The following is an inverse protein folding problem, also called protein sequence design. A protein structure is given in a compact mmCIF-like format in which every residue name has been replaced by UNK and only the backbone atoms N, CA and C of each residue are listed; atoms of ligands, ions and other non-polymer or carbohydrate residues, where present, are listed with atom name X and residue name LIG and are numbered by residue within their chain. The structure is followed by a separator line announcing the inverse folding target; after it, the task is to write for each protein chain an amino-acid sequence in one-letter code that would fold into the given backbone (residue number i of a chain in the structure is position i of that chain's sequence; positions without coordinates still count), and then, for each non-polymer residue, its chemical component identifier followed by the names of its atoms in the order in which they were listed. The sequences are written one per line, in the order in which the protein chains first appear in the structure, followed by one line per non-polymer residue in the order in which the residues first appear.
data_IF_377650749595
#
_entry.id   IF_377650749595
#
_cell.length_a   1.000
_cell.length_b   1.000
_cell.length_c   1.000
_cell.angle_alpha   90.00
_cell.angle_beta   90.00
_cell.angle_gamma   90.00
#
_symmetry.space_group_name_H-M   'P 1'
#
loop_
_entity.id
_entity.type
_entity.pdbx_description
1 polymer ?
#
# COMPACT_ATOMS: atom_id res chain seq x y z
N UNK A 1 -1.29 -1.18 6.25
CA UNK A 1 -1.11 -2.25 5.49
C UNK A 1 -1.98 -3.29 5.29
N UNK A 2 -2.40 -3.58 4.00
CA UNK A 2 -3.52 -4.61 3.56
C UNK A 2 -2.60 -6.01 2.82
N UNK A 3 -3.15 -7.01 3.07
CA UNK A 3 -2.42 -8.09 2.62
C UNK A 3 -3.73 -9.21 1.60
N UNK A 4 -3.12 -8.86 0.22
CA UNK A 4 -4.13 -10.00 -0.33
C UNK A 4 -3.05 -11.28 -0.65
N UNK A 5 -3.81 -12.19 -0.75
CA UNK A 5 -3.67 -13.57 -0.95
C UNK A 5 -4.44 -14.36 -1.90
N UNK A 6 -3.79 -14.66 -2.68
CA UNK A 6 -4.38 -15.77 -3.71
C UNK A 6 -3.92 -17.55 -3.83
N UNK A 7 -4.71 -18.04 -3.44
CA UNK A 7 -4.78 -19.22 -3.16
C UNK A 7 -4.66 -20.53 -4.58
N UNK A 8 -5.46 -19.79 -5.75
CA UNK A 8 -5.10 -20.36 -6.84
C UNK A 8 -4.21 -19.72 -8.17
N UNK A 9 -3.15 -19.25 -7.83
CA UNK A 9 -2.25 -18.99 -8.88
C UNK A 9 -1.92 -20.34 -10.05
N UNK A 10 -2.20 -20.27 -11.15
CA UNK A 10 -1.56 -20.92 -12.11
C UNK A 10 0.12 -21.35 -11.82
N UNK A 11 0.67 -19.86 -11.47
CA UNK A 11 1.98 -19.21 -11.53
C UNK A 11 2.41 -18.44 -10.41
N UNK A 12 2.75 -19.45 -9.41
CA UNK A 12 3.70 -18.76 -8.55
C UNK A 12 4.78 -18.22 -8.06
N UNK A 13 5.02 -17.97 -9.44
CA UNK A 13 6.70 -17.54 -9.44
C UNK A 13 6.53 -15.74 -10.05
N UNK A 14 5.41 -15.10 -10.19
CA UNK A 14 4.88 -14.24 -10.36
C UNK A 14 4.32 -13.48 -9.59
N UNK A 15 4.31 -12.47 -8.54
CA UNK A 15 3.97 -11.14 -7.99
C UNK A 15 2.19 -11.06 -8.20
N UNK A 16 1.06 -11.46 -7.38
CA UNK A 16 -0.37 -11.28 -7.81
C UNK A 16 -0.16 -9.69 -8.11
N UNK A 17 -1.22 -10.05 -8.73
CA UNK A 17 -1.74 -8.47 -9.58
C UNK A 17 -2.36 -8.00 -8.09
N UNK A 18 -2.11 -6.46 -8.35
CA UNK A 18 -2.88 -5.83 -7.23
C UNK A 18 -3.43 -4.25 -8.19
N UNK A 19 -4.10 -3.74 -7.76
CA UNK A 19 -5.29 -2.79 -8.26
C UNK A 19 -4.05 -1.92 -8.75
N UNK A 20 -4.15 -1.35 -10.22
CA UNK A 20 -3.59 -0.62 -10.93
C UNK A 20 -3.03 1.09 -10.38
N UNK A 21 -3.95 1.63 -8.82
CA UNK A 21 -4.24 2.64 -8.15
C UNK A 21 -3.47 2.27 -7.02
N UNK A 22 -2.75 0.67 -6.74
CA UNK A 22 -2.19 0.70 -5.64
C UNK A 22 -0.75 0.33 -6.01
N UNK A 23 0.26 0.53 -4.72
CA UNK A 23 1.71 0.45 -4.61
C UNK A 23 1.97 -1.09 -3.90
N UNK A 24 2.35 -2.16 -4.40
CA UNK A 24 2.66 -3.13 -3.91
C UNK A 24 3.84 -2.81 -2.99
N UNK A 25 4.58 -3.54 -2.01
CA UNK A 25 5.18 -3.03 -0.90
C UNK A 25 6.29 -4.32 -1.00
N UNK A 26 5.31 -5.49 -0.40
CA UNK A 26 6.34 -7.30 -0.70
C UNK A 26 5.34 -7.57 -1.30
N UNK A 27 5.89 -9.19 -1.31
CA UNK A 27 4.95 -10.67 -1.68
C UNK A 27 6.11 -11.37 -1.34
N UNK A 28 5.07 -12.51 -1.71
CA UNK A 28 5.77 -13.76 -1.24
C UNK A 28 4.61 -15.41 -2.15
N UNK A 29 5.45 -16.38 -1.45
CA UNK A 29 4.71 -17.38 -1.23
C UNK A 29 4.07 -18.13 0.03
N UNK A 30 2.99 -18.86 -0.62
CA UNK A 30 2.23 -19.17 0.58
C UNK A 30 2.40 -20.97 0.78
N UNK A 31 3.04 -21.77 1.93
CA UNK A 31 2.85 -23.22 1.99
C UNK A 31 1.65 -23.80 1.94
N UNK A 32 1.61 -24.86 2.24
CA UNK A 32 0.28 -25.93 2.10
C UNK A 32 -0.22 -25.84 3.61
N UNK A 33 1.14 -25.22 4.54
CA UNK A 33 0.87 -24.83 6.03
C UNK A 33 -0.32 -23.81 6.20
N UNK A 34 0.21 -23.34 4.83
CA UNK A 34 -0.31 -21.39 4.88
C UNK A 34 0.55 -20.86 5.56
N UNK A 35 2.32 -20.41 5.48
CA UNK A 35 2.84 -20.20 6.05
C UNK A 35 3.61 -19.16 4.86
N UNK A 36 3.34 -17.96 5.03
CA UNK A 36 3.65 -16.85 4.08
C UNK A 36 5.53 -17.33 4.27
N UNK A 37 6.07 -17.21 3.20
CA UNK A 37 7.11 -17.41 3.37
C UNK A 37 7.73 -15.97 2.08
N UNK A 38 9.38 -15.79 1.87
CA UNK A 38 9.47 -15.08 0.87
C UNK A 38 9.76 -15.77 -0.86
N UNK A 39 9.16 -14.92 -1.70
CA UNK A 39 9.10 -15.13 -3.49
C UNK A 39 10.34 -16.02 -3.54
N UNK A 40 11.46 -16.08 -3.78
CA UNK A 40 12.67 -16.66 -3.35
C UNK A 40 13.18 -18.20 -2.69
N UNK A 41 12.14 -18.05 -1.66
CA UNK A 41 12.33 -19.28 -0.30
C UNK A 41 12.96 -20.67 -0.86
N UNK A 42 12.01 -21.19 -1.77
CA UNK A 42 12.28 -22.22 -2.67
C UNK A 42 13.86 -22.55 -3.20
N UNK A 43 14.34 -21.17 -3.85
CA UNK A 43 15.68 -21.08 -4.40
C UNK A 43 16.74 -20.83 -3.32
N UNK A 44 16.34 -20.37 -1.78
CA UNK A 44 16.95 -20.07 -1.25
C UNK A 44 17.44 -21.29 -0.23
N UNK A 45 16.81 -22.10 -0.29
CA UNK A 45 16.69 -23.58 0.35
C UNK A 45 18.02 -24.75 -0.74
N UNK A 46 17.38 -24.83 -1.49
CA UNK A 46 17.80 -25.60 -3.23
C UNK A 46 18.54 -25.44 -3.34
N UNK A 47 18.92 -23.96 -3.41
CA UNK A 47 19.92 -23.72 -4.45
C UNK A 47 19.51 -23.10 -5.92
N UNK A 48 18.32 -24.07 -6.10
CA UNK A 48 17.49 -24.13 -7.82
C UNK A 48 16.31 -23.61 -7.97
N UNK A 49 16.56 -22.45 -8.89
CA UNK A 49 15.03 -21.55 -9.22
C UNK A 49 13.78 -22.69 -9.41
N UNK A 50 12.70 -22.61 -9.05
CA UNK A 50 11.49 -23.35 -8.36
C UNK A 50 11.92 -24.66 -8.19
N UNK A 51 12.66 -25.40 -7.74
CA UNK A 51 12.92 -26.28 -6.93
C UNK A 51 12.85 -26.06 -5.58
N UNK A 52 11.63 -26.94 -4.53
CA UNK A 52 11.12 -26.68 -3.59
C UNK A 52 11.87 -27.69 -2.73
N UNK A 53 11.96 -28.21 -1.32
CA UNK A 53 12.25 -28.78 -0.60
C UNK A 53 11.12 -29.82 -0.35
N UNK A 54 11.87 -30.92 -0.31
CA UNK A 54 10.87 -32.50 -0.33
C UNK A 54 9.86 -31.77 0.96
N UNK A 55 8.55 -32.38 0.61
CA UNK A 55 7.56 -31.85 1.81
C UNK A 55 7.20 -30.43 1.92
N UNK A 56 8.04 -29.11 1.23
CA UNK A 56 7.29 -28.22 1.38
C UNK A 56 6.43 -28.32 -0.51
N UNK A 57 5.46 -27.29 -0.47
CA UNK A 57 4.38 -27.45 -1.28
C UNK A 57 3.77 -26.43 -1.37
N UNK A 58 4.21 -25.35 -2.33
CA UNK A 58 3.33 -24.07 -2.58
C UNK A 58 1.94 -23.98 -2.83
N UNK A 59 1.15 -22.87 -2.60
CA UNK A 59 -0.12 -23.50 -2.72
C UNK A 59 -1.25 -22.18 -3.47
N UNK A 60 -0.11 -21.34 -3.28
CA UNK A 60 -0.34 -19.77 -3.50
C UNK A 60 0.33 -18.42 -2.74
N UNK A 61 0.09 -17.42 -3.44
CA UNK A 61 1.19 -16.08 -2.70
C UNK A 61 0.22 -15.00 -2.56
N UNK A 62 0.96 -14.39 -1.41
CA UNK A 62 0.99 -13.33 -0.72
C UNK A 62 1.72 -12.00 -1.18
N UNK A 63 0.66 -11.06 -1.27
CA UNK A 63 1.20 -9.67 -0.87
C UNK A 63 0.77 -8.48 -0.46
N UNK A 64 1.58 -7.84 0.45
CA UNK A 64 1.39 -6.57 1.02
C UNK A 64 1.28 -5.36 -0.09
N UNK A 65 0.18 -4.27 0.33
CA UNK A 65 -0.04 -3.39 -0.39
C UNK A 65 -0.81 -2.29 0.24
N UNK A 66 -0.20 -0.49 -0.44
CA UNK A 66 -0.66 0.27 -0.19
C UNK A 66 -1.96 0.48 -0.76
N UNK A 67 -3.32 0.41 -0.63
CA UNK A 67 -4.36 1.32 -1.55
C UNK A 67 -4.08 2.54 -1.43
N UNK A 68 -4.59 3.03 -2.62
CA UNK A 68 -4.68 4.86 -2.62
C UNK A 68 -5.57 5.23 -2.20
N UNK A 69 -6.41 4.63 -1.76
CA UNK A 69 -7.45 5.50 -0.34
C UNK A 69 -6.38 5.61 0.56
N UNK A 70 -5.46 5.31 1.08
CA UNK A 70 -4.75 6.29 1.82
C UNK A 70 -5.12 7.87 2.05
N UNK A 71 -4.96 8.19 0.63
CA UNK A 71 -4.52 9.97 0.79
C UNK A 71 -5.80 10.95 1.25
N UNK A 72 -6.94 10.34 1.72
CA UNK A 72 -7.71 11.15 2.20
C UNK A 72 -7.31 12.11 3.33
N UNK A 73 -6.16 11.68 3.96
CA UNK A 73 -5.96 12.08 5.10
C UNK A 73 -5.09 13.49 4.76
N UNK A 74 -4.22 13.52 3.58
CA UNK A 74 -3.14 14.37 2.58
C UNK A 74 -4.17 15.53 2.23
N UNK A 75 -5.45 15.14 1.92
CA UNK A 75 -6.05 15.93 1.00
C UNK A 75 -7.36 16.56 1.86
N UNK A 76 -7.37 16.15 2.99
CA UNK A 76 -8.03 16.80 3.80
C UNK A 76 -7.22 18.03 4.38
N UNK A 77 -5.95 17.50 4.56
CA UNK A 77 -4.91 18.26 5.31
C UNK A 77 -4.41 20.07 4.29
N UNK A 78 -4.34 19.03 3.12
CA UNK A 78 -4.37 20.33 1.91
C UNK A 78 -5.72 21.21 2.25
N UNK A 79 -6.88 20.81 2.06
CA UNK A 79 -7.71 21.40 2.14
C UNK A 79 -8.49 22.35 3.33
N UNK A 80 -7.92 22.17 4.54
CA UNK A 80 -7.37 22.50 5.77
C UNK A 80 -6.74 23.58 5.80
N UNK A 81 -5.51 23.71 5.73
CA UNK A 81 -4.52 24.49 5.43
C UNK A 81 -5.19 25.93 4.64
N UNK A 82 -5.74 25.25 2.73
CA UNK A 82 -6.34 26.66 1.77
C UNK A 82 -7.00 27.07 2.88
N UNK A 83 -8.25 26.41 2.99
CA UNK A 83 -8.98 27.27 4.47
C UNK A 83 -9.03 28.00 5.33
N UNK A 84 -7.83 28.00 6.04
CA UNK A 84 -7.46 28.56 7.60
C UNK A 84 -6.17 29.68 6.78
N UNK A 85 -5.58 29.73 5.89
CA UNK A 85 -5.06 30.82 4.72
C UNK A 85 -6.09 31.39 4.70
N UNK A 86 -6.92 31.12 3.57
CA UNK A 86 -8.37 31.76 3.73
C UNK A 86 -8.52 32.36 4.75
N UNK A 87 -9.21 31.72 5.67
CA UNK A 87 -9.71 32.95 6.58
C UNK A 87 -8.70 34.13 6.91
N UNK A 88 -7.53 33.48 7.14
CA UNK A 88 -6.64 34.39 8.04
C UNK A 88 -6.99 36.10 7.00
N UNK A 89 -6.69 35.80 5.65
CA UNK A 89 -6.74 36.91 4.76
C UNK A 89 -8.14 37.17 5.11
N UNK A 90 -9.33 36.60 4.76
CA UNK A 90 -10.44 37.45 5.29
C UNK A 90 -10.24 38.25 6.88
N UNK A 91 -9.78 37.57 7.74
CA UNK A 91 -9.51 38.53 8.68
C UNK A 91 -8.93 39.83 8.74
N UNK A 92 -7.90 39.72 8.27
CA UNK A 92 -6.89 40.44 8.03
C UNK A 92 -7.65 41.77 6.86
N UNK A 93 -8.14 41.61 6.16
CA UNK A 93 -8.92 42.08 5.42
C UNK A 93 -9.76 43.32 6.07
N UNK A 94 -10.68 42.41 6.67
CA UNK A 94 -11.93 42.90 7.51
C UNK A 94 -10.87 43.84 8.87
N UNK A 95 -10.20 43.81 9.36
CA UNK A 95 -9.62 44.15 10.09
C UNK A 95 -8.72 45.78 9.83
N UNK A 96 -8.31 45.51 8.42
CA UNK A 96 -7.86 46.95 7.97
C UNK A 96 -8.65 47.67 7.54
N UNK A 97 -10.52 47.25 7.28
CA UNK A 97 -11.16 48.20 6.28
C UNK A 97 -12.16 48.63 7.82
N UNK A 98 -11.64 47.91 8.93
CA UNK A 98 -12.58 48.83 10.17
C UNK A 98 -11.79 49.34 10.85
N UNK A 99 -10.58 49.41 10.25
CA UNK A 99 -9.84 49.93 11.30
C UNK A 99 -9.34 51.57 10.16
N UNK A 100 -9.89 51.73 9.06
CA UNK A 100 -9.54 52.86 8.13
C UNK A 100 -11.20 53.49 7.85
N UNK A 101 -12.41 52.48 8.19
CA UNK A 101 -13.43 53.64 8.37
C UNK A 101 -14.12 53.62 8.97
N UNK A 102 -13.68 52.92 10.60
CA UNK A 102 -14.35 53.09 12.12
C UNK A 102 -13.54 54.75 12.65
#
# INVERSE_FOLDING_TARGET
MRTLTATQVERTDIPPMVDADSVRMDWGQITATGRQVPADYCTQQTGNPGECPPGVRITGVWAEYHPRAHFWYVQLTESLLVLALAAVLVWAAYRVLRHRTG
#
